data_IF_725708964511
#
_entry.id   IF_725708964511
#
_cell.length_a   1.000
_cell.length_b   1.000
_cell.length_c   1.000
_cell.angle_alpha   90.00
_cell.angle_beta   90.00
_cell.angle_gamma   90.00
#
_symmetry.space_group_name_H-M   'P 1'
#
loop_
_entity.id
_entity.type
_entity.pdbx_description
1 polymer ?
#
# COMPACT_ATOMS: atom_id res chain seq x y z
N UNK A 1 -21.55 6.37 3.71
CA UNK A 1 -20.89 5.83 2.90
C UNK A 1 -18.90 6.59 3.14
N UNK A 2 -17.96 6.08 3.08
CA UNK A 2 -16.62 6.59 3.57
C UNK A 2 -16.06 7.04 2.02
N UNK A 3 -15.78 8.64 1.90
CA UNK A 3 -16.07 8.88 0.49
C UNK A 3 -14.64 8.60 -0.28
N UNK A 4 -14.59 8.65 -0.95
CA UNK A 4 -13.12 7.83 -1.80
C UNK A 4 -11.74 8.23 -1.65
N UNK A 5 -11.82 9.23 -1.35
CA UNK A 5 -10.58 9.86 -0.73
C UNK A 5 -10.19 9.63 0.39
N UNK A 6 -11.17 9.59 1.28
CA UNK A 6 -10.68 9.04 2.56
C UNK A 6 -10.29 7.58 2.49
N UNK A 7 -10.48 6.88 2.08
CA UNK A 7 -10.17 5.60 1.85
C UNK A 7 -8.65 5.39 1.40
N UNK A 8 -8.59 6.14 0.33
CA UNK A 8 -6.91 6.40 -0.34
C UNK A 8 -6.17 7.12 0.99
N UNK A 9 -6.38 7.67 1.51
CA UNK A 9 -5.94 8.76 2.76
C UNK A 9 -5.72 7.78 3.97
N UNK A 10 -6.40 6.84 4.47
CA UNK A 10 -6.40 5.99 5.16
C UNK A 10 -5.62 4.67 4.54
N UNK A 11 -5.43 4.17 3.47
CA UNK A 11 -4.72 3.12 2.95
C UNK A 11 -3.26 3.90 2.95
N UNK A 12 -3.46 5.01 1.97
CA UNK A 12 -1.73 5.83 2.60
C UNK A 12 -0.83 5.78 3.85
N UNK A 13 -1.84 6.13 4.63
CA UNK A 13 -1.29 6.17 6.35
C UNK A 13 -1.12 4.73 6.88
N UNK A 14 -2.07 4.07 6.77
CA UNK A 14 -1.56 2.33 6.88
C UNK A 14 -0.22 1.83 6.37
N UNK A 15 0.06 2.26 4.70
CA UNK A 15 1.07 1.77 3.99
C UNK A 15 2.12 2.62 4.83
N UNK A 16 2.40 3.89 4.91
CA UNK A 16 3.70 4.62 5.65
C UNK A 16 3.89 4.23 6.68
N UNK A 17 2.71 3.97 7.45
CA UNK A 17 3.24 3.35 8.53
C UNK A 17 3.45 1.98 9.18
N UNK A 18 3.32 1.16 8.08
CA UNK A 18 4.32 -0.72 8.01
C UNK A 18 5.37 0.16 7.79
N UNK A 19 5.73 1.04 6.62
CA UNK A 19 6.99 0.98 5.72
C UNK A 19 8.04 1.61 7.11
N UNK A 20 7.32 2.43 8.01
CA UNK A 20 8.29 3.31 9.02
C UNK A 20 8.55 2.62 10.31
N UNK A 21 7.49 1.85 10.75
CA UNK A 21 7.77 0.74 11.52
C UNK A 21 8.43 -0.30 11.55
N UNK A 22 8.62 -1.11 10.32
CA UNK A 22 10.01 -1.34 10.06
C UNK A 22 11.72 -1.16 9.92
N UNK A 23 11.22 0.57 9.61
CA UNK A 23 12.77 1.17 10.29
C UNK A 23 13.09 0.96 11.17
N UNK A 24 12.10 1.00 12.15
CA UNK A 24 12.09 1.59 13.61
C UNK A 24 12.78 0.28 14.71
N UNK A 25 12.02 -1.09 14.14
CA UNK A 25 12.20 -2.49 15.00
C UNK A 25 13.83 -3.08 14.65
N UNK A 26 14.29 -2.54 16.04
CA UNK A 26 15.77 -3.44 15.99
C UNK A 26 15.86 -5.06 15.98
N UNK A 27 15.07 -5.82 16.00
CA UNK A 27 14.84 -6.60 15.70
C UNK A 27 14.00 -6.98 14.14
N UNK A 28 14.50 -7.85 13.12
CA UNK A 28 14.33 -8.05 11.74
C UNK A 28 13.23 -9.07 11.75
N UNK A 29 11.76 -8.40 11.20
CA UNK A 29 10.96 -9.81 11.33
C UNK A 29 11.39 -11.30 10.06
N UNK A 30 10.56 -11.99 10.56
CA UNK A 30 10.60 -13.10 9.98
C UNK A 30 10.22 -13.22 8.04
N UNK A 31 10.63 -13.96 7.69
CA UNK A 31 10.70 -14.11 6.02
C UNK A 31 8.83 -13.97 5.73
N UNK A 32 7.79 -14.96 6.83
CA UNK A 32 6.80 -14.74 7.14
C UNK A 32 5.81 -13.72 7.09
N UNK A 33 6.51 -12.76 7.91
CA UNK A 33 5.61 -11.06 7.97
C UNK A 33 6.16 -10.23 6.89
N UNK A 34 7.51 -10.44 6.50
CA UNK A 34 7.63 -9.81 5.01
C UNK A 34 6.76 -10.05 3.69
N UNK A 35 6.42 -11.58 3.26
CA UNK A 35 6.02 -11.95 2.98
C UNK A 35 4.26 -11.42 2.82
N UNK A 36 4.04 -11.55 3.58
CA UNK A 36 2.67 -10.71 4.87
C UNK A 36 2.42 -9.64 4.13
N UNK A 37 3.71 -8.65 4.22
CA UNK A 37 3.16 -7.11 4.37
C UNK A 37 3.31 -7.17 2.73
N UNK A 38 4.25 -7.74 1.61
CA UNK A 38 4.26 -7.36 0.11
C UNK A 38 2.85 -7.51 -0.36
N UNK A 39 2.17 -9.17 0.04
CA UNK A 39 0.58 -9.23 -0.06
C UNK A 39 -0.17 -8.15 -0.02
N UNK A 40 0.08 -8.02 1.39
CA UNK A 40 -1.15 -6.31 1.60
C UNK A 40 -0.80 -5.52 0.96
N UNK A 41 0.37 -4.90 0.95
CA UNK A 41 0.56 -3.54 -0.08
C UNK A 41 -0.25 -3.94 -1.23
N UNK A 42 0.07 -4.96 -1.99
CA UNK A 42 -0.52 -5.44 -3.64
C UNK A 42 -1.66 -5.32 -3.87
N UNK A 43 -2.17 -6.28 -2.53
CA UNK A 43 -3.93 -6.53 -2.74
C UNK A 43 -4.57 -4.97 -2.65
N UNK A 44 -3.64 -3.98 -1.48
CA UNK A 44 -4.53 -2.50 -1.62
C UNK A 44 -4.24 -2.18 -2.98
N UNK A 45 -3.14 -2.35 -3.29
CA UNK A 45 -3.14 -1.19 -4.33
C UNK A 45 -3.98 -1.55 -5.79
N UNK A 46 -3.79 -2.94 -5.89
CA UNK A 46 -4.77 -3.23 -6.61
C UNK A 46 -6.22 -3.28 -6.41
N UNK A 47 -6.83 -3.37 -5.31
CA UNK A 47 -8.62 -2.74 -4.87
C UNK A 47 -8.52 -1.28 -5.62
N UNK A 48 -7.42 -0.73 -4.87
CA UNK A 48 -7.59 0.88 -5.72
C UNK A 48 -7.97 0.63 -6.91
N UNK A 49 -6.89 0.55 -7.83
CA UNK A 49 -6.98 0.57 -9.09
C UNK A 49 -8.50 -0.19 -9.51
N UNK A 50 -8.96 -1.39 -9.35
CA UNK A 50 -9.82 -1.82 -10.02
C UNK A 50 -11.33 -1.07 -9.16
N UNK A 51 -11.25 -0.25 -8.03
CA UNK A 51 -12.16 0.03 -7.86
C UNK A 51 -12.41 1.71 -8.38
N UNK A 52 -10.94 2.24 -8.90
CA UNK A 52 -11.22 3.27 -10.04
C UNK A 52 -11.63 2.91 -11.30
N UNK A 53 -11.35 1.70 -11.61
CA UNK A 53 -11.90 1.01 -13.35
C UNK A 53 -13.43 1.15 -13.09
N UNK A 54 -13.45 0.08 -12.16
CA UNK A 54 -14.81 -0.05 -12.14
C UNK A 54 -16.00 1.15 -11.49
N UNK A 55 -15.74 2.01 -11.22
CA UNK A 55 -16.72 2.92 -10.77
C UNK A 55 -16.41 4.49 -11.24
N UNK A 56 -15.91 4.77 -12.52
CA UNK A 56 -15.07 6.12 -12.66
C UNK A 56 -15.63 7.63 -12.50
N UNK A 57 -17.04 7.30 -12.67
CA UNK A 57 -18.20 8.45 -12.29
C UNK A 57 -18.19 9.12 -10.47
N UNK A 58 -17.02 8.24 -9.63
CA UNK A 58 -17.48 8.42 -7.94
C UNK A 58 -16.39 9.19 -7.77
N UNK A 59 -14.97 8.92 -8.85
CA UNK A 59 -14.06 9.68 -8.07
C UNK A 59 -13.88 11.01 -8.81
N UNK A 60 -13.75 12.36 -7.93
CA UNK A 60 -13.07 13.50 -8.08
C UNK A 60 -11.27 13.71 -9.05
N UNK A 61 -10.96 14.14 -9.49
CA UNK A 61 -10.14 14.38 -10.04
C UNK A 61 -8.68 14.51 -8.77
N UNK A 62 -8.87 15.23 -7.68
CA UNK A 62 -8.64 15.00 -6.36
C UNK A 62 -8.41 13.46 -5.85
N UNK A 63 -9.24 12.72 -5.45
CA UNK A 63 -9.24 11.56 -5.13
C UNK A 63 -9.16 10.35 -6.31
N UNK A 64 -8.96 10.86 -7.82
CA UNK A 64 -7.89 10.14 -8.46
C UNK A 64 -6.69 9.90 -8.14
N UNK A 65 -5.86 10.96 -8.42
CA UNK A 65 -4.62 11.92 -8.04
C UNK A 65 -4.47 10.76 -6.57
N UNK A 66 -4.58 10.72 -5.59
CA UNK A 66 -4.63 10.27 -4.43
C UNK A 66 -4.86 8.56 -4.26
N UNK A 67 -5.38 8.29 -4.91
CA UNK A 67 -5.70 7.01 -5.79
C UNK A 67 -4.09 6.37 -5.92
N UNK A 68 -4.13 7.37 -7.63
CA UNK A 68 -2.66 6.74 -8.07
C UNK A 68 -1.46 7.41 -7.10
N UNK A 69 -1.37 7.84 -6.16
CA UNK A 69 -0.13 8.33 -5.68
C UNK A 69 -0.05 7.21 -4.30
N UNK A 70 -1.14 6.93 -3.83
CA UNK A 70 -1.26 5.20 -2.94
C UNK A 70 -1.16 4.19 -3.86
N UNK A 71 -1.55 4.15 -4.54
CA UNK A 71 -0.98 2.86 -5.76
C UNK A 71 0.23 2.53 -6.00
N UNK A 72 0.80 3.92 -6.24
CA UNK A 72 2.57 3.93 -6.48
C UNK A 72 3.13 3.64 -5.05
N UNK A 73 2.72 4.00 -3.81
CA UNK A 73 3.66 3.65 -2.45
C UNK A 73 3.05 2.30 -2.08
N UNK A 74 2.04 1.99 -2.91
CA UNK A 74 1.80 0.09 -2.68
C UNK A 74 2.83 -0.74 -3.30
N UNK A 75 3.09 -0.08 -4.22
CA UNK A 75 3.88 -1.12 -5.42
C UNK A 75 5.24 -1.01 -4.97
N UNK A 76 5.48 0.26 -4.88
CA UNK A 76 7.12 0.66 -4.06
C UNK A 76 7.25 0.12 -2.45
N UNK A 77 6.29 -0.13 -1.77
CA UNK A 77 5.99 -0.31 -0.57
C UNK A 77 6.47 -2.15 -1.06
N UNK A 78 5.57 -2.58 -1.62
CA UNK A 78 5.79 -4.34 -2.07
C UNK A 78 7.37 -4.48 -2.51
N UNK A 79 7.93 -3.78 -3.54
CA UNK A 79 9.19 -4.04 -3.63
C UNK A 79 10.19 -3.83 -2.63
N UNK A 80 9.92 -3.14 -1.76
CA UNK A 80 11.08 -2.50 -0.74
C UNK A 80 11.17 -4.47 0.56
N UNK A 81 9.74 -4.66 0.71
CA UNK A 81 9.65 -5.47 1.59
C UNK A 81 9.96 -7.00 0.29
N UNK A 82 9.56 -6.63 -0.46
CA UNK A 82 10.08 -8.65 -1.51
C UNK A 82 11.64 -8.63 -1.58
N UNK A 83 12.38 -6.72 -1.52
CA UNK A 83 13.45 -6.73 -1.98
C UNK A 83 15.00 -7.45 -0.41
N UNK A 84 13.72 -7.65 0.55
CA UNK A 84 14.16 -8.01 1.82
C UNK A 84 14.12 -9.20 2.36
N UNK A 85 12.39 -10.00 1.83
CA UNK A 85 12.37 -10.82 1.73
C UNK A 85 13.70 -11.90 0.85
N UNK A 86 13.64 -11.55 -0.41
CA UNK A 86 14.56 -12.38 -1.08
C UNK A 86 16.53 -12.47 -0.86
N UNK A 87 16.60 -11.46 -0.15
CA UNK A 87 18.08 -11.20 0.37
C UNK A 87 18.38 -11.69 1.14
N UNK A 88 17.15 -12.39 2.14
CA UNK A 88 17.30 -13.16 3.48
C UNK A 88 18.16 -11.77 4.23
N UNK A 89 18.19 -10.64 4.64
CA UNK A 89 18.77 -9.89 4.89
C UNK A 89 17.65 -9.31 6.63
#
# INVERSE_FOLDING_TARGET
MIPPAGMAIAALTLMLWILWSDTIRSRRPTPVLYAVRVALYLIMAALLVVNRLRYPGMFSTSATVLIVITAFVGVFGAFYFGRRLVRRV
#
